data_IF_392672305443
#
_entry.id   IF_392672305443
#
_cell.length_a   1.000
_cell.length_b   1.000
_cell.length_c   1.000
_cell.angle_alpha   90.00
_cell.angle_beta   90.00
_cell.angle_gamma   90.00
#
_symmetry.space_group_name_H-M   'P 1'
#
loop_
_entity.id
_entity.type
_entity.pdbx_description
1 polymer ?
#
# COMPACT_ATOMS: atom_id res chain seq x y z
N UNK A 1 1.63 21.00 -38.86
CA UNK A 1 1.62 20.41 -37.95
C UNK A 1 1.26 18.97 -37.80
N UNK A 2 2.79 18.56 -37.73
CA UNK A 2 2.54 17.03 -37.95
C UNK A 2 1.91 16.43 -36.38
N UNK A 3 0.61 16.32 -36.50
CA UNK A 3 0.23 14.83 -35.02
C UNK A 3 1.36 14.64 -34.47
N UNK A 4 2.43 14.01 -34.10
CA UNK A 4 3.06 13.17 -33.79
C UNK A 4 2.16 12.61 -32.54
N UNK A 5 1.46 11.55 -32.52
CA UNK A 5 0.26 10.96 -31.64
C UNK A 5 1.77 9.96 -30.38
N UNK A 6 2.10 10.40 -29.45
CA UNK A 6 3.56 9.97 -28.83
C UNK A 6 2.84 8.80 -27.94
N UNK A 7 2.91 7.63 -28.16
CA UNK A 7 3.85 6.82 -27.50
C UNK A 7 2.60 5.99 -26.51
N UNK A 8 1.07 5.58 -27.10
CA UNK A 8 0.59 5.00 -25.86
C UNK A 8 1.10 3.91 -25.37
N UNK A 9 1.80 3.09 -26.35
CA UNK A 9 2.55 1.86 -26.17
C UNK A 9 3.25 1.72 -24.87
N UNK A 10 4.66 2.35 -24.76
CA UNK A 10 5.34 2.40 -23.39
C UNK A 10 4.70 3.01 -22.56
N UNK A 11 3.97 3.74 -22.62
CA UNK A 11 2.86 4.48 -21.53
C UNK A 11 2.14 3.57 -20.90
N UNK A 12 1.07 2.27 -21.50
CA UNK A 12 0.62 1.39 -21.29
C UNK A 12 1.61 0.56 -20.62
N UNK A 13 2.87 0.38 -21.02
CA UNK A 13 3.47 -0.88 -20.51
C UNK A 13 4.47 -0.26 -19.21
N UNK A 14 4.53 1.06 -19.07
CA UNK A 14 5.07 1.66 -17.97
C UNK A 14 4.17 1.42 -16.70
N UNK A 15 2.57 1.65 -17.35
CA UNK A 15 1.39 1.66 -15.84
C UNK A 15 1.12 -0.04 -15.96
N UNK A 16 1.48 -0.50 -16.42
CA UNK A 16 1.36 -1.95 -16.22
C UNK A 16 2.51 -3.02 -15.32
N UNK A 17 3.99 -2.37 -15.79
CA UNK A 17 4.92 -2.74 -14.88
C UNK A 17 4.62 -2.10 -13.74
N UNK A 18 4.56 -0.72 -13.13
CA UNK A 18 4.00 0.44 -12.40
C UNK A 18 3.01 -0.64 -10.75
N UNK A 19 2.19 -0.81 -11.95
CA UNK A 19 1.13 -1.48 -11.21
C UNK A 19 1.64 -3.43 -10.57
N UNK A 20 2.30 -3.80 -11.45
CA UNK A 20 2.90 -4.84 -11.00
C UNK A 20 3.96 -4.74 -9.71
N UNK A 21 4.58 -3.92 -10.16
CA UNK A 21 5.51 -3.47 -9.07
C UNK A 21 4.75 -3.11 -7.61
N UNK A 22 3.76 -2.19 -7.44
CA UNK A 22 3.06 -1.81 -6.49
C UNK A 22 2.29 -3.50 -5.78
N UNK A 23 1.76 -4.29 -6.79
CA UNK A 23 0.76 -5.22 -6.21
C UNK A 23 1.84 -6.29 -5.80
N UNK A 24 3.26 -6.94 -6.19
CA UNK A 24 3.83 -7.21 -5.95
C UNK A 24 4.30 -6.60 -4.24
N UNK A 25 4.87 -5.34 -4.34
CA UNK A 25 4.85 -4.55 -3.27
C UNK A 25 3.94 -5.08 -1.96
N UNK A 26 2.99 -4.65 -2.29
CA UNK A 26 1.61 -4.38 -1.31
C UNK A 26 1.01 -6.13 -0.37
N UNK A 27 1.80 -6.96 -1.68
CA UNK A 27 1.90 -8.40 -1.22
C UNK A 27 3.13 -8.61 -0.25
N UNK A 28 3.87 -8.42 -0.75
CA UNK A 28 5.47 -8.04 0.49
C UNK A 28 4.84 -7.91 1.86
N UNK A 29 4.25 -6.59 1.95
CA UNK A 29 4.05 -5.57 2.79
C UNK A 29 3.40 -6.46 3.63
N UNK A 30 2.41 -6.70 3.20
CA UNK A 30 1.17 -7.75 3.65
C UNK A 30 1.56 -9.22 4.50
N UNK A 31 2.41 -9.45 3.80
CA UNK A 31 3.13 -10.96 4.35
C UNK A 31 3.92 -10.93 5.62
N UNK A 32 4.06 -8.78 5.68
CA UNK A 32 4.86 -9.00 7.26
C UNK A 32 3.62 -8.28 8.44
N UNK A 33 2.66 -8.56 7.94
CA UNK A 33 1.44 -8.09 9.15
C UNK A 33 1.19 -9.40 10.29
N UNK A 34 1.88 -10.34 9.95
CA UNK A 34 1.37 -11.43 10.90
C UNK A 34 2.42 -11.21 12.10
N UNK A 35 3.13 -10.68 11.86
CA UNK A 35 4.54 -9.56 12.57
C UNK A 35 4.00 -9.15 13.85
N UNK A 36 2.97 -8.23 13.73
CA UNK A 36 1.55 -8.07 15.00
C UNK A 36 1.62 -9.08 15.75
N UNK A 37 1.04 -10.51 15.37
CA UNK A 37 0.92 -11.61 16.38
C UNK A 37 2.07 -11.92 16.89
N UNK A 38 3.36 -12.10 16.91
CA UNK A 38 4.50 -11.90 17.25
C UNK A 38 4.58 -11.34 18.34
N UNK A 39 4.55 -9.76 18.18
CA UNK A 39 4.39 -8.87 19.40
C UNK A 39 3.16 -8.86 20.45
N UNK A 40 2.39 -9.03 19.88
CA UNK A 40 1.39 -9.71 20.22
C UNK A 40 1.33 -10.76 22.45
N UNK A 41 1.82 -11.72 21.43
CA UNK A 41 2.30 -13.06 22.27
C UNK A 41 3.99 -12.93 22.93
N UNK A 42 4.04 -12.16 22.78
CA UNK A 42 5.33 -11.53 23.89
C UNK A 42 5.06 -10.38 24.65
N UNK A 43 4.06 -10.26 24.95
CA UNK A 43 3.55 -9.56 26.01
C UNK A 43 2.48 -10.22 26.80
N UNK A 44 3.00 -10.07 28.31
CA UNK A 44 3.07 -11.37 29.54
C UNK A 44 1.88 -11.05 30.06
N UNK A 45 1.33 -9.80 29.62
CA UNK A 45 -0.26 -9.13 30.61
C UNK A 45 -1.07 -9.61 30.16
N UNK A 46 -1.42 -9.99 28.64
CA UNK A 46 -2.07 -10.28 27.39
C UNK A 46 -2.98 -9.32 27.19
N UNK A 47 -2.65 -7.96 27.49
CA UNK A 47 -3.40 -6.56 26.88
C UNK A 47 -3.61 -6.72 25.45
N UNK A 48 -2.14 -7.17 24.81
CA UNK A 48 -1.86 -6.64 23.45
C UNK A 48 -2.69 -7.52 22.52
N UNK A 49 -3.78 -8.37 23.03
CA UNK A 49 -3.92 -9.53 21.99
C UNK A 49 -5.45 -8.79 21.37
N UNK A 50 -5.79 -7.33 22.82
CA UNK A 50 -7.14 -6.64 22.16
C UNK A 50 -6.84 -5.77 21.52
N UNK A 51 -5.18 -4.88 21.42
CA UNK A 51 -4.77 -4.09 20.25
C UNK A 51 -4.37 -4.71 19.10
N UNK A 52 -4.32 -5.98 19.18
CA UNK A 52 -3.84 -6.59 17.80
C UNK A 52 -4.80 -6.59 16.81
N UNK A 53 -6.19 -6.27 16.63
CA UNK A 53 -6.68 -6.28 16.02
C UNK A 53 -7.44 -4.51 15.52
N UNK A 54 -6.87 -3.81 15.94
CA UNK A 54 -6.27 -2.45 16.00
C UNK A 54 -4.92 -2.50 14.86
N UNK A 55 -4.21 -2.69 14.99
CA UNK A 55 -2.97 -2.67 14.07
C UNK A 55 -3.36 -4.00 12.95
N UNK A 56 -4.26 -4.85 13.31
CA UNK A 56 -4.48 -5.10 12.10
C UNK A 56 -5.60 -4.18 11.34
N UNK A 57 -6.22 -4.02 11.81
CA UNK A 57 -7.56 -2.82 11.03
C UNK A 57 -6.64 -1.26 10.08
N UNK A 58 -5.70 -1.01 11.11
CA UNK A 58 -4.83 0.28 10.44
C UNK A 58 -3.87 -0.41 9.52
N UNK A 59 -3.02 -1.63 9.22
CA UNK A 59 -2.31 -1.74 8.66
C UNK A 59 -3.15 -2.62 7.17
N UNK A 60 -4.07 -3.26 7.08
CA UNK A 60 -4.53 -3.52 6.58
C UNK A 60 -5.39 -2.51 5.51
N UNK A 61 -6.31 -1.47 6.23
CA UNK A 61 -7.01 -0.39 6.12
C UNK A 61 -5.68 0.53 5.50
N UNK A 62 -4.63 0.92 5.77
CA UNK A 62 -4.00 1.96 4.88
C UNK A 62 -3.48 1.13 4.06
N UNK A 63 -3.03 -0.35 3.72
CA UNK A 63 -2.66 -1.12 2.44
C UNK A 63 -4.16 -0.75 1.29
N UNK A 64 -4.81 -1.15 1.70
CA UNK A 64 -6.30 -1.23 0.89
C UNK A 64 -6.44 0.11 0.49
N UNK A 65 -6.61 0.95 1.35
CA UNK A 65 -6.70 2.58 1.00
C UNK A 65 -5.65 3.13 0.18
N UNK A 66 -4.06 2.43 0.28
CA UNK A 66 -3.13 3.02 -0.64
C UNK A 66 -3.76 2.69 -2.14
N UNK A 67 -3.84 1.02 -2.20
CA UNK A 67 -4.16 0.69 -3.70
C UNK A 67 -5.77 1.24 -4.09
N UNK A 68 -6.77 1.49 -3.62
CA UNK A 68 -7.49 2.15 -3.79
C UNK A 68 -7.59 3.69 -4.02
N UNK A 69 -6.56 4.22 -3.84
CA UNK A 69 -6.22 5.76 -4.12
C UNK A 69 -5.56 5.49 -5.46
N UNK A 70 -4.60 4.58 -5.28
CA UNK A 70 -4.03 4.21 -6.40
C UNK A 70 -4.72 4.28 -7.84
N UNK A 71 -5.61 3.11 -7.63
CA UNK A 71 -6.17 2.70 -8.66
C UNK A 71 -7.58 4.26 -8.75
N UNK A 72 -7.71 4.96 -8.18
CA UNK A 72 -8.73 6.36 -8.20
C UNK A 72 -7.95 6.99 -9.40
N UNK A 73 -7.10 7.33 -8.72
CA UNK A 73 -5.70 8.51 -9.46
C UNK A 73 -5.32 7.90 -10.83
N UNK A 74 -5.16 7.00 -10.93
CA UNK A 74 -5.27 5.80 -12.73
C UNK A 74 -6.48 6.06 -13.36
N UNK A 75 -7.81 6.01 -13.01
CA UNK A 75 -9.09 6.05 -13.03
C UNK A 75 -9.19 7.47 -13.90
N UNK A 76 -9.10 8.52 -12.89
CA UNK A 76 -9.03 10.09 -13.54
C UNK A 76 -8.44 10.23 -14.40
N UNK A 77 -6.92 10.13 -14.52
CA UNK A 77 -5.87 10.40 -15.55
C UNK A 77 -6.25 9.46 -16.77
N UNK A 78 -6.96 8.26 -16.66
CA UNK A 78 -7.44 8.03 -17.83
C UNK A 78 -8.73 8.33 -18.25
N UNK A 79 -9.68 8.85 -18.10
CA UNK A 79 -11.07 9.69 -18.09
C UNK A 79 -10.71 10.85 -18.55
N UNK A 80 -9.33 11.86 -18.03
CA UNK A 80 -8.84 12.86 -18.60
C UNK A 80 -7.78 12.62 -19.63
N UNK A 81 -8.07 11.97 -20.02
CA UNK A 81 -6.86 11.12 -21.62
C UNK A 81 -5.48 11.75 -20.97
N UNK A 82 -5.09 11.49 -20.04
CA UNK A 82 -3.58 11.92 -19.38
C UNK A 82 -2.60 10.69 -19.32
N UNK A 83 -1.59 10.84 -19.82
CA UNK A 83 -0.38 9.58 -19.01
C UNK A 83 -0.72 9.02 -17.79
N UNK A 84 -0.55 7.64 -17.78
CA UNK A 84 -0.48 7.18 -16.62
C UNK A 84 0.63 6.76 -16.09
N UNK A 85 1.80 5.99 -16.66
CA UNK A 85 3.02 6.29 -16.57
C UNK A 85 2.60 5.83 -15.54
N UNK A 86 3.97 6.07 -14.59
CA UNK A 86 4.31 5.34 -13.70
C UNK A 86 3.70 6.01 -12.32
N UNK A 87 2.31 6.50 -11.97
CA UNK A 87 1.50 6.58 -11.04
C UNK A 87 1.16 5.40 -10.22
N UNK A 88 0.98 4.27 -10.86
CA UNK A 88 0.95 3.56 -9.61
C UNK A 88 1.55 3.62 -8.58
N UNK A 89 3.27 3.82 -8.79
CA UNK A 89 4.38 3.32 -7.84
C UNK A 89 3.92 4.68 -6.63
N UNK A 90 3.25 5.33 -6.78
CA UNK A 90 3.04 6.62 -5.47
C UNK A 90 2.51 5.76 -4.55
N UNK A 91 1.53 4.65 -4.47
CA UNK A 91 0.35 3.59 -3.59
C UNK A 91 2.13 3.23 -2.84
N UNK A 92 3.23 2.99 -3.28
CA UNK A 92 4.65 2.29 -2.74
C UNK A 92 4.84 2.86 -1.54
N UNK A 93 5.47 4.22 -1.16
CA UNK A 93 5.97 4.88 0.15
C UNK A 93 4.23 4.98 0.90
N UNK A 94 3.15 5.01 0.67
CA UNK A 94 2.10 5.04 1.22
C UNK A 94 1.78 3.62 2.01
N UNK A 95 1.94 2.51 1.24
CA UNK A 95 1.83 1.28 1.78
C UNK A 95 2.88 1.03 2.59
N UNK A 96 4.35 1.53 2.33
CA UNK A 96 5.18 1.30 3.55
C UNK A 96 4.92 2.09 4.77
N UNK A 97 4.36 3.23 4.60
CA UNK A 97 4.31 4.18 5.92
C UNK A 97 2.70 3.76 6.25
N UNK A 98 1.88 3.02 5.35
CA UNK A 98 0.73 2.54 6.60
C UNK A 98 0.99 1.21 7.15
N UNK A 99 1.73 0.27 6.58
CA UNK A 99 2.43 -0.79 7.53
C UNK A 99 3.42 -0.27 8.76
N UNK A 100 4.42 0.51 8.50
CA UNK A 100 5.17 0.56 9.52
C UNK A 100 4.35 1.82 10.81
N UNK A 101 3.10 2.38 10.82
CA UNK A 101 1.94 2.91 11.23
C UNK A 101 1.59 2.17 12.23
N UNK A 102 0.92 0.72 11.22
CA UNK A 102 0.66 -0.29 11.90
C UNK A 102 1.38 -0.88 13.23
N UNK A 103 2.98 -1.11 12.57
CA UNK A 103 3.72 -1.95 13.05
C UNK A 103 4.01 -0.71 14.65
N UNK A 104 4.14 0.17 14.75
CA UNK A 104 4.29 1.13 15.38
C UNK A 104 3.54 1.18 16.59
N UNK A 105 2.10 1.25 16.17
CA UNK A 105 1.03 0.82 17.08
C UNK A 105 0.50 -0.08 17.74
N UNK A 106 1.17 -1.57 17.26
CA UNK A 106 1.61 -2.51 17.86
C UNK A 106 3.10 -2.53 18.77
N UNK A 107 3.91 -2.11 18.76
CA UNK A 107 5.42 -1.74 19.30
C UNK A 107 4.65 -1.31 20.61
N UNK A 108 3.54 0.21 20.11
CA UNK A 108 3.74 0.76 21.67
C UNK A 108 2.33 0.30 22.60
N UNK A 109 1.84 -0.39 22.06
CA UNK A 109 0.66 -1.33 22.34
C UNK A 109 0.94 -2.22 23.68
N UNK A 110 2.26 -3.15 23.08
CA UNK A 110 2.37 -3.76 23.82
C UNK A 110 4.25 -3.85 24.90
N UNK A 111 4.23 -2.23 24.88
CA UNK A 111 5.20 -1.87 25.18
C UNK A 111 4.50 -0.66 26.99
N UNK A 112 3.10 -0.81 27.17
CA UNK A 112 2.09 -0.22 27.92
C UNK A 112 1.96 -1.17 28.35
#
# INVERSE_FOLDING_TARGET
>A
MAWEQPDRFPNLVRAVIGSLITVAFAWFIASFVPLYEVVARADVDGGAWRYLSIAQVAGWGGIAGSVIWAVTVMVRKARARRPIAWTPLIAVPLIIESWVVGFLIALVLAAI
#
